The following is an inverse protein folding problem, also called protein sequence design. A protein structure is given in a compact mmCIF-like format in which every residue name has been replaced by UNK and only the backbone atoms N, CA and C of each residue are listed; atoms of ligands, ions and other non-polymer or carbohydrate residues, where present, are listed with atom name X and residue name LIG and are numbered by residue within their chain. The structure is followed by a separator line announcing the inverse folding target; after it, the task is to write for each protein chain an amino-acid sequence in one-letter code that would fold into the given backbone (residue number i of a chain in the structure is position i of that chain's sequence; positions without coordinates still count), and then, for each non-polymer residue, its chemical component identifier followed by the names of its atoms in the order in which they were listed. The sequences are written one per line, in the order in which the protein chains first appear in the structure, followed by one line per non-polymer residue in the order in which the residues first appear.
data_IF_903718959363
#
_entry.id   IF_903718959363
#
_cell.length_a   1.000
_cell.length_b   1.000
_cell.length_c   1.000
_cell.angle_alpha   90.00
_cell.angle_beta   90.00
_cell.angle_gamma   90.00
#
_symmetry.space_group_name_H-M   'P 1'
#
loop_
_entity.id
_entity.type
_entity.pdbx_description
1 polymer ?
#
# COMPACT_ATOMS: atom_id res chain seq x y z
N UNK A 1 40.55 25.92 36.51
CA UNK A 1 40.59 24.98 36.45
C UNK A 1 39.36 24.66 35.19
N UNK A 2 39.36 24.98 34.07
CA UNK A 2 38.18 24.89 33.50
C UNK A 2 38.10 23.69 32.75
N UNK A 3 36.66 22.87 32.96
CA UNK A 3 36.03 21.70 33.06
C UNK A 3 35.54 21.96 31.52
N UNK A 4 36.43 21.69 30.60
CA UNK A 4 35.79 21.48 29.39
C UNK A 4 34.69 20.43 29.11
N UNK A 5 33.57 20.58 29.08
CA UNK A 5 32.65 19.79 28.66
C UNK A 5 32.99 18.75 27.55
N UNK A 6 33.35 17.69 27.41
CA UNK A 6 33.29 16.96 26.49
C UNK A 6 32.28 16.52 25.75
N UNK A 7 31.42 17.25 24.70
CA UNK A 7 30.31 16.19 24.55
C UNK A 7 30.62 15.34 23.87
N UNK A 8 30.62 14.49 24.38
CA UNK A 8 30.85 12.90 22.87
C UNK A 8 28.62 12.92 23.08
N UNK A 9 29.22 13.07 21.57
CA UNK A 9 28.46 12.71 20.81
C UNK A 9 27.92 10.99 20.39
N UNK A 10 27.24 10.28 21.14
CA UNK A 10 26.70 8.96 20.56
C UNK A 10 25.95 9.21 19.32
N UNK A 11 26.58 8.91 18.36
CA UNK A 11 26.18 8.69 17.06
C UNK A 11 25.81 7.47 16.88
N UNK A 12 24.93 6.60 16.92
CA UNK A 12 24.71 5.01 16.63
C UNK A 12 24.30 5.63 15.12
N UNK A 13 25.50 5.00 14.36
CA UNK A 13 25.38 4.66 13.19
C UNK A 13 24.42 3.48 12.76
N UNK A 14 23.05 3.78 12.96
CA UNK A 14 22.26 2.36 12.39
C UNK A 14 22.35 1.85 10.97
N UNK A 15 23.30 0.90 10.89
CA UNK A 15 23.53 0.31 10.15
C UNK A 15 21.88 -0.46 8.85
N UNK A 16 21.52 0.29 8.46
CA UNK A 16 20.33 0.25 8.11
C UNK A 16 20.77 -0.49 6.72
N UNK A 17 20.05 -1.79 6.56
CA UNK A 17 20.25 -2.64 5.50
C UNK A 17 20.42 -2.14 4.41
N UNK A 18 20.54 -1.67 3.25
CA UNK A 18 21.04 -0.45 2.22
C UNK A 18 20.36 -0.90 1.18
N UNK A 19 20.79 -2.72 0.85
CA UNK A 19 20.26 -3.27 -0.30
C UNK A 19 18.97 -3.99 0.20
N UNK A 20 18.59 -4.04 1.23
CA UNK A 20 17.07 -4.50 1.50
C UNK A 20 16.16 -3.20 0.95
N UNK A 21 15.72 -2.95 0.30
CA UNK A 21 14.45 -1.75 0.11
C UNK A 21 13.53 -2.20 -0.03
N UNK A 22 12.41 -1.79 0.03
CA UNK A 22 11.03 -1.92 -0.43
C UNK A 22 10.17 -2.11 -1.81
N UNK A 23 11.25 -1.85 -2.46
CA UNK A 23 11.15 -2.58 -4.01
C UNK A 23 11.51 -3.67 -4.13
N UNK A 24 12.65 -3.90 -3.65
CA UNK A 24 13.68 -5.34 -4.07
C UNK A 24 12.78 -6.71 -3.45
N UNK A 25 11.82 -6.41 -1.77
CA UNK A 25 10.98 -6.90 -1.16
C UNK A 25 9.83 -7.25 -2.11
N UNK A 26 9.23 -6.32 -2.27
CA UNK A 26 8.26 -6.37 -3.31
C UNK A 26 8.56 -7.38 -4.48
N UNK A 27 9.50 -7.00 -5.33
CA UNK A 27 9.90 -8.22 -5.71
C UNK A 27 10.03 -9.45 -5.75
N UNK A 28 10.61 -9.78 -4.57
CA UNK A 28 11.38 -11.18 -4.54
C UNK A 28 9.18 -11.90 -3.49
N UNK A 29 8.63 -10.61 -3.11
CA UNK A 29 7.45 -11.76 -2.22
C UNK A 29 6.39 -11.34 -2.93
N UNK A 30 6.14 -10.73 -4.14
CA UNK A 30 5.19 -10.81 -4.81
C UNK A 30 4.52 -12.04 -5.22
N UNK A 31 4.51 -13.17 -5.43
CA UNK A 31 4.13 -14.28 -5.72
C UNK A 31 3.21 -14.72 -4.68
N UNK A 32 4.19 -14.55 -3.34
CA UNK A 32 3.45 -14.83 -1.81
C UNK A 32 2.66 -14.27 -1.63
N UNK A 33 2.25 -12.49 -1.88
CA UNK A 33 1.56 -11.34 -1.64
C UNK A 33 0.29 -11.65 -2.56
N UNK A 34 0.75 -11.95 -4.20
CA UNK A 34 -0.91 -12.23 -4.68
C UNK A 34 -1.50 -13.59 -4.25
N UNK A 35 -0.88 -14.63 -3.86
CA UNK A 35 -1.85 -15.73 -3.24
C UNK A 35 -2.40 -15.71 -2.00
N UNK A 36 -1.82 -14.90 -1.10
CA UNK A 36 -2.35 -13.82 -0.11
C UNK A 36 -2.53 -12.45 0.05
N UNK A 37 -3.13 -11.94 -0.65
CA UNK A 37 -3.25 -10.64 -0.30
C UNK A 37 -3.82 -9.75 1.21
N UNK A 38 -4.26 -10.40 1.79
CA UNK A 38 -4.27 -10.64 3.31
C UNK A 38 -3.19 -10.59 4.63
N UNK A 39 -2.05 -10.90 3.57
CA UNK A 39 -0.73 -11.20 4.56
C UNK A 39 -0.32 -10.45 5.42
N UNK A 40 -0.41 -11.11 6.61
CA UNK A 40 0.03 -9.96 7.92
C UNK A 40 2.26 -9.36 7.68
N UNK A 41 2.12 -7.94 8.20
CA UNK A 41 2.92 -7.75 7.92
C UNK A 41 3.71 -8.23 9.04
N UNK A 42 3.95 -8.98 9.76
CA UNK A 42 5.01 -9.71 10.80
C UNK A 42 5.21 -11.11 10.18
N UNK A 43 4.09 -11.63 9.27
CA UNK A 43 4.75 -12.95 8.56
C UNK A 43 5.48 -12.81 6.88
N UNK A 44 5.88 -11.62 6.38
CA UNK A 44 6.64 -11.07 5.67
C UNK A 44 8.07 -10.70 6.23
N UNK A 45 7.87 -10.08 7.34
CA UNK A 45 9.22 -9.68 8.35
C UNK A 45 9.71 -11.45 8.98
N UNK A 46 9.16 -12.26 9.39
CA UNK A 46 9.42 -13.71 9.31
C UNK A 46 9.90 -14.12 8.53
N UNK A 47 9.01 -14.35 7.52
CA UNK A 47 9.81 -15.08 6.06
C UNK A 47 11.15 -14.21 5.61
N UNK A 48 11.78 -12.90 5.90
CA UNK A 48 13.31 -12.48 5.44
C UNK A 48 13.93 -12.76 6.60
N UNK A 49 13.25 -13.13 7.69
CA UNK A 49 14.45 -13.65 8.94
C UNK A 49 14.42 -14.78 8.86
N UNK A 50 13.83 -15.48 7.97
CA UNK A 50 14.19 -17.05 8.09
C UNK A 50 15.61 -17.18 6.45
N UNK A 51 14.67 -15.86 5.49
CA UNK A 51 15.86 -16.35 4.41
C UNK A 51 16.62 -15.58 4.35
N UNK A 52 17.09 -14.44 5.03
CA UNK A 52 18.20 -13.84 5.36
C UNK A 52 18.89 -13.58 6.89
N UNK A 53 18.25 -14.18 7.47
CA UNK A 53 18.97 -14.02 9.29
C UNK A 53 18.75 -12.02 9.49
N UNK A 54 17.90 -11.65 9.15
CA UNK A 54 17.52 -10.37 9.14
C UNK A 54 16.29 -9.67 9.97
N UNK A 55 16.43 -9.21 10.72
CA UNK A 55 15.20 -8.05 10.94
C UNK A 55 15.02 -7.36 10.53
N UNK A 56 13.63 -7.40 9.51
CA UNK A 56 13.27 -6.23 9.22
C UNK A 56 12.41 -5.00 9.21
N UNK A 57 12.64 -4.22 9.56
CA UNK A 57 11.77 -2.94 9.98
C UNK A 57 10.09 -3.32 9.17
N UNK A 58 9.58 -2.91 10.07
CA UNK A 58 7.95 -2.51 10.24
C UNK A 58 7.28 -2.18 8.77
N UNK A 59 8.41 -0.77 8.44
CA UNK A 59 7.40 0.08 7.78
C UNK A 59 7.65 -0.54 5.94
N UNK A 60 9.30 -0.57 5.99
CA UNK A 60 10.18 -2.19 5.11
C UNK A 60 9.10 -2.74 4.80
N UNK A 61 8.54 -3.41 5.39
CA UNK A 61 7.78 -4.76 4.82
C UNK A 61 6.35 -4.03 4.57
N UNK A 62 5.51 -3.67 4.98
CA UNK A 62 4.53 -2.42 4.88
C UNK A 62 4.59 -1.72 3.51
N UNK A 63 5.59 -1.14 3.09
CA UNK A 63 5.51 -0.81 1.66
C UNK A 63 5.47 -1.45 0.62
N UNK A 64 6.96 -2.63 0.83
CA UNK A 64 6.63 -3.65 -0.29
C UNK A 64 4.94 -4.53 -0.20
N UNK A 65 4.75 -4.79 0.72
CA UNK A 65 3.27 -5.56 0.93
C UNK A 65 2.38 -3.98 -0.04
N UNK A 66 2.53 -3.28 -0.03
CA UNK A 66 1.83 -2.22 -0.44
C UNK A 66 2.01 -1.60 -1.86
N UNK A 67 3.37 -1.85 -2.15
CA UNK A 67 3.99 -1.90 -3.64
C UNK A 67 3.07 -3.19 -4.37
N UNK A 68 3.17 -4.16 -3.77
CA UNK A 68 2.60 -5.41 -4.80
C UNK A 68 0.95 -5.08 -4.75
N UNK A 69 0.43 -4.72 -3.73
CA UNK A 69 -1.43 -4.30 -3.86
C UNK A 69 -1.69 -3.32 -4.94
N UNK A 70 -0.52 -2.19 -4.62
CA UNK A 70 -1.13 -1.45 -5.75
C UNK A 70 -0.44 -1.72 -7.05
N UNK A 71 0.44 -2.62 -7.50
CA UNK A 71 0.52 -3.80 -8.73
C UNK A 71 -0.57 -4.47 -8.86
N UNK A 72 -1.56 -5.21 -8.52
CA UNK A 72 -2.50 -5.96 -8.23
C UNK A 72 -4.12 -5.61 -8.50
N UNK A 73 -4.10 -4.64 -7.70
CA UNK A 73 -5.60 -3.91 -7.65
C UNK A 73 -5.62 -2.88 -8.90
N UNK A 74 -4.32 -2.33 -8.83
CA UNK A 74 -4.08 -0.67 -9.65
C UNK A 74 -4.40 0.30 -8.44
N UNK A 75 -4.19 1.78 -8.25
CA UNK A 75 -4.05 2.50 -7.75
C UNK A 75 -5.46 2.74 -8.13
N UNK A 76 -6.25 2.09 -7.03
CA UNK A 76 -7.98 2.21 -7.79
C UNK A 76 -8.49 3.59 -7.73
N UNK A 77 -7.81 4.67 -6.56
CA UNK A 77 -8.07 5.73 -7.15
C UNK A 77 -7.97 7.05 -8.36
N UNK A 78 -6.90 6.10 -9.04
CA UNK A 78 -6.52 7.01 -10.48
C UNK A 78 -7.72 6.72 -11.31
N UNK A 79 -8.06 5.12 -11.32
CA UNK A 79 -8.48 4.42 -12.61
C UNK A 79 -9.93 5.32 -12.84
N UNK A 80 -10.44 5.25 -11.49
CA UNK A 80 -11.83 6.28 -11.54
C UNK A 80 -11.81 7.74 -11.63
N UNK A 81 -10.81 8.10 -11.60
CA UNK A 81 -10.80 9.63 -12.09
C UNK A 81 -11.13 9.93 -13.50
N UNK A 82 -11.24 9.44 -14.33
CA UNK A 82 -11.77 9.33 -15.46
C UNK A 82 -13.01 9.49 -16.15
N UNK A 83 -13.99 8.63 -14.90
CA UNK A 83 -15.36 9.14 -14.93
C UNK A 83 -15.88 10.55 -15.03
N UNK A 84 -15.45 11.34 -14.11
CA UNK A 84 -15.61 12.88 -13.88
C UNK A 84 -15.42 13.35 -15.38
N UNK A 85 -14.32 13.19 -16.11
CA UNK A 85 -13.99 13.93 -16.95
C UNK A 85 -14.85 13.46 -17.79
N UNK A 86 -15.26 11.89 -17.96
CA UNK A 86 -16.50 11.83 -19.34
C UNK A 86 -17.94 12.39 -19.01
N UNK A 87 -18.28 12.25 -17.68
CA UNK A 87 -19.53 12.71 -17.33
C UNK A 87 -19.42 14.78 -17.75
N UNK A 88 -18.18 15.12 -17.92
CA UNK A 88 -18.26 16.70 -18.02
C UNK A 88 -18.68 16.88 -19.74
N UNK A 89 -17.68 15.98 -20.53
CA UNK A 89 -17.89 15.76 -21.90
C UNK A 89 -19.07 15.53 -22.35
N UNK A 90 -19.69 14.14 -21.90
CA UNK A 90 -21.37 14.26 -22.18
C UNK A 90 -22.05 15.28 -22.16
N UNK A 91 -22.26 15.84 -21.16
CA UNK A 91 -22.97 17.22 -20.57
C UNK A 91 -22.72 18.30 -21.27
N UNK A 92 -21.32 18.51 -21.48
CA UNK A 92 -21.07 19.44 -22.87
C UNK A 92 -21.61 19.25 -24.57
N UNK A 93 -21.55 17.96 -24.76
CA UNK A 93 -22.38 17.19 -25.71
C UNK A 93 -23.66 17.28 -26.07
N UNK A 94 -23.97 17.41 -25.08
CA UNK A 94 -25.97 16.69 -24.63
C UNK A 94 -26.19 17.28 -23.66
N UNK A 95 -26.46 18.68 -23.20
CA UNK A 95 -26.68 19.65 -22.51
C UNK A 95 -27.81 19.11 -21.57
N UNK A 96 -28.94 19.13 -22.18
CA UNK A 96 -30.14 18.48 -21.80
C UNK A 96 -30.34 17.15 -21.42
N UNK A 97 -29.24 16.25 -21.18
CA UNK A 97 -28.67 14.69 -21.16
C UNK A 97 -28.60 14.55 -19.41
N UNK A 98 -28.98 13.74 -18.29
CA UNK A 98 -28.78 13.90 -17.01
C UNK A 98 -27.65 12.38 -16.77
N UNK A 99 -26.17 12.27 -16.44
CA UNK A 99 -25.50 11.40 -15.70
C UNK A 99 -25.70 11.71 -14.51
N UNK A 100 -25.27 10.53 -14.17
CA UNK A 100 -25.36 9.38 -12.45
C UNK A 100 -24.38 8.31 -13.26
N UNK A 101 -23.70 8.79 -12.14
CA UNK A 101 -22.35 7.42 -11.57
C UNK A 101 -22.52 6.76 -10.41
N UNK A 102 -23.18 5.28 -10.64
CA UNK A 102 -23.61 4.85 -8.95
C UNK A 102 -22.14 4.00 -8.81
N UNK A 103 -22.26 3.62 -7.68
CA UNK A 103 -20.88 2.74 -7.25
C UNK A 103 -21.60 1.95 -6.25
N UNK A 104 -21.44 0.38 -5.93
CA UNK A 104 -21.35 -0.70 -5.35
C UNK A 104 -20.69 -0.42 -4.47
N UNK A 105 -21.18 -0.44 -3.16
CA UNK A 105 -20.52 -1.07 -1.86
C UNK A 105 -20.85 -2.71 -1.31
N UNK A 106 -19.36 -3.44 -1.23
CA UNK A 106 -19.58 -4.55 -1.00
C UNK A 106 -19.68 -4.72 0.40
N UNK A 107 -20.15 -3.80 1.27
CA UNK A 107 -20.86 -3.85 2.25
C UNK A 107 -22.29 -3.74 2.59
N UNK A 108 -23.02 -3.45 1.33
CA UNK A 108 -24.78 -3.85 1.44
C UNK A 108 -25.27 -4.59 0.88
N UNK A 109 -24.41 -5.35 0.12
CA UNK A 109 -25.11 -6.98 -0.58
C UNK A 109 -25.48 -7.51 0.13
N UNK A 110 -25.97 -7.75 1.80
CA UNK A 110 -26.53 -8.45 2.23
C UNK A 110 -28.15 -8.24 2.84
N UNK A 111 -28.25 -7.58 2.87
CA UNK A 111 -29.63 -6.53 3.07
C UNK A 111 -31.05 -7.01 2.03
N UNK A 112 -30.63 -7.41 0.88
CA UNK A 112 -31.86 -8.01 -0.50
C UNK A 112 -32.37 -9.34 -0.22
N UNK A 113 -32.69 -9.59 1.26
CA UNK A 113 -33.20 -11.07 1.41
C UNK A 113 -34.34 -11.23 1.77
N UNK A 114 -34.33 -10.43 3.51
CA UNK A 114 -34.95 -10.25 4.74
C UNK A 114 -35.91 -9.19 4.67
N UNK A 115 -37.03 -9.29 3.71
CA UNK A 115 -38.37 -8.45 4.31
C UNK A 115 -38.87 -8.93 2.88
N UNK A 116 -40.33 -10.08 3.10
CA UNK A 116 -40.78 -10.56 2.54
C UNK A 116 -42.10 -11.62 3.49
#
# INVERSE_FOLDING_TARGET
MNLQRDHAHTCSQVMEQKWLTSKCLAERYTKKIKANPHILIQAIRQSVDEEFGLTLDRMKAYRARDQVLEVIFGKTGLQYRKLFYYKTELLRTHPDSSVHIHYENERESETWGRDS
#
